data_IF_681233520337
#
_entry.id   IF_681233520337
#
_cell.length_a   1.000
_cell.length_b   1.000
_cell.length_c   1.000
_cell.angle_alpha   90.00
_cell.angle_beta   90.00
_cell.angle_gamma   90.00
#
_symmetry.space_group_name_H-M   'P 1'
#
loop_
_entity.id
_entity.type
_entity.pdbx_description
1 polymer ?
#
# COMPACT_ATOMS: atom_id res chain seq x y z
N UNK A 1 3.34 -9.91 -4.42
CA UNK A 1 3.65 -8.89 -4.47
C UNK A 1 4.55 -8.70 -6.25
N UNK A 2 4.19 -7.42 -6.55
CA UNK A 2 4.57 -7.24 -8.17
C UNK A 2 5.79 -6.94 -7.83
N UNK A 3 7.43 -6.98 -8.49
CA UNK A 3 8.52 -6.36 -8.25
C UNK A 3 8.71 -5.44 -9.44
N UNK A 4 10.37 -4.79 -9.41
CA UNK A 4 10.30 -3.78 -10.49
C UNK A 4 10.62 -4.81 -11.88
N UNK A 5 10.69 -5.86 -12.24
CA UNK A 5 11.12 -6.28 -13.05
C UNK A 5 9.56 -7.29 -13.56
N UNK A 6 8.40 -7.56 -12.96
CA UNK A 6 7.24 -7.66 -13.09
C UNK A 6 6.61 -6.65 -13.61
N UNK A 7 6.60 -5.51 -13.25
CA UNK A 7 6.03 -4.26 -13.31
C UNK A 7 6.30 -3.92 -14.60
N UNK A 8 7.55 -4.23 -15.14
CA UNK A 8 8.26 -3.87 -16.30
C UNK A 8 7.66 -4.56 -17.74
N UNK A 9 7.57 -5.91 -17.44
CA UNK A 9 6.98 -7.11 -18.40
C UNK A 9 5.24 -6.83 -18.56
N UNK A 10 5.23 -5.97 -17.39
CA UNK A 10 3.84 -5.76 -17.94
C UNK A 10 2.84 -4.42 -18.37
N UNK A 11 4.21 -3.06 -18.83
CA UNK A 11 4.59 -2.20 -19.64
C UNK A 11 4.11 -1.32 -18.65
N UNK A 12 4.05 -1.52 -17.01
CA UNK A 12 3.60 -0.53 -16.19
C UNK A 12 4.03 1.25 -16.81
N UNK A 13 5.35 1.31 -16.66
CA UNK A 13 6.03 2.49 -17.27
C UNK A 13 5.14 3.51 -18.34
N UNK A 14 4.72 2.93 -19.08
CA UNK A 14 3.67 3.73 -19.82
C UNK A 14 2.12 4.50 -19.84
N UNK A 15 1.78 4.16 -18.31
CA UNK A 15 0.99 5.01 -17.47
C UNK A 15 1.46 5.50 -16.16
N UNK A 16 2.34 4.94 -16.15
CA UNK A 16 3.07 5.49 -14.34
C UNK A 16 4.08 5.84 -14.32
N UNK A 17 5.27 6.65 -13.50
CA UNK A 17 6.68 6.32 -13.05
C UNK A 17 6.73 5.60 -11.85
N UNK A 18 7.85 4.05 -12.56
CA UNK A 18 7.75 3.35 -11.69
C UNK A 18 8.63 3.03 -10.38
N UNK A 19 9.12 3.15 -9.53
CA UNK A 19 9.78 2.97 -8.57
C UNK A 19 10.22 2.16 -7.37
N UNK A 20 11.33 1.70 -6.76
CA UNK A 20 11.69 0.55 -6.15
C UNK A 20 11.27 1.00 -4.51
N UNK A 21 10.55 0.64 -3.37
CA UNK A 21 9.72 0.79 -2.33
C UNK A 21 11.85 0.68 -1.59
N UNK A 22 12.70 -0.58 -2.11
CA UNK A 22 13.46 -1.23 -1.30
C UNK A 22 13.13 -2.37 -0.33
N UNK A 23 11.92 -2.32 -0.26
CA UNK A 23 11.57 -3.56 0.55
C UNK A 23 11.43 -4.97 0.67
N UNK A 24 11.74 -5.51 1.30
CA UNK A 24 12.08 -6.54 1.08
C UNK A 24 10.96 -8.13 1.62
N UNK A 25 9.76 -7.19 1.96
CA UNK A 25 8.64 -7.86 2.69
C UNK A 25 7.21 -7.05 1.97
N UNK A 26 6.29 -8.07 2.02
CA UNK A 26 5.04 -7.38 2.04
C UNK A 26 4.84 -6.21 2.56
N UNK A 27 3.91 -5.14 1.99
CA UNK A 27 3.62 -4.41 2.26
C UNK A 27 4.52 -3.38 2.39
N UNK A 28 4.29 -1.75 3.58
CA UNK A 28 5.31 -1.14 2.95
C UNK A 28 6.33 -1.19 4.47
N UNK A 29 7.01 -1.38 5.15
CA UNK A 29 8.33 -1.26 6.28
C UNK A 29 8.89 0.19 5.76
N UNK A 30 8.90 1.58 6.89
CA UNK A 30 9.52 2.49 6.65
C UNK A 30 11.06 2.17 7.15
N UNK A 31 11.14 1.08 7.71
CA UNK A 31 12.68 0.90 9.13
C UNK A 31 13.44 0.28 7.00
N UNK A 32 12.96 -0.52 6.17
CA UNK A 32 13.31 -1.20 5.27
C UNK A 32 13.64 -0.49 3.98
N UNK A 33 12.81 1.19 4.19
CA UNK A 33 12.16 1.70 2.51
C UNK A 33 13.68 2.41 2.48
N UNK A 34 14.00 2.26 1.26
CA UNK A 34 14.80 3.37 0.31
C UNK A 34 14.65 4.67 0.79
N UNK A 35 15.92 5.64 0.45
CA UNK A 35 15.35 7.04 0.87
C UNK A 35 15.14 7.91 -0.12
N UNK A 36 15.38 6.95 -1.49
CA UNK A 36 14.83 7.63 -2.78
C UNK A 36 13.18 7.52 -2.72
N UNK A 37 12.83 6.12 -2.48
CA UNK A 37 11.36 6.06 -2.36
C UNK A 37 10.89 7.06 -1.32
N UNK A 38 11.37 6.86 -0.19
CA UNK A 38 10.74 7.91 1.00
C UNK A 38 10.60 9.15 0.23
N UNK A 39 11.28 9.91 -0.10
CA UNK A 39 11.90 10.89 -0.92
C UNK A 39 10.52 11.70 -1.32
N UNK A 40 10.23 10.51 -2.69
CA UNK A 40 8.97 10.68 -3.18
C UNK A 40 7.51 10.29 -2.47
N UNK A 41 7.47 9.56 -1.62
CA UNK A 41 6.26 9.34 -1.01
C UNK A 41 6.19 9.95 0.03
N UNK A 42 6.74 11.05 0.59
CA UNK A 42 6.83 12.07 1.59
C UNK A 42 6.47 13.25 0.52
N UNK A 43 6.52 13.50 -0.25
CA UNK A 43 6.06 14.36 -1.43
C UNK A 43 5.47 14.49 -2.76
N UNK A 44 4.43 13.18 -2.55
CA UNK A 44 2.91 13.41 -2.61
C UNK A 44 2.14 12.99 -1.57
N UNK A 45 1.06 14.22 -2.46
CA UNK A 45 -0.73 14.76 -2.01
C UNK A 45 -1.53 13.43 -1.32
N UNK A 46 -1.23 12.19 -2.29
CA UNK A 46 -2.31 11.70 -2.34
C UNK A 46 -1.57 10.04 -2.32
N UNK A 47 -2.00 9.03 -1.48
CA UNK A 47 -1.61 7.88 -1.41
C UNK A 47 -2.64 6.43 -1.64
N UNK A 48 -2.58 5.63 -2.52
CA UNK A 48 -3.00 4.58 -2.64
C UNK A 48 -2.53 3.26 -2.63
N UNK A 49 -3.06 2.74 -1.23
CA UNK A 49 -1.87 1.96 -0.62
C UNK A 49 -2.91 0.74 -0.63
N UNK A 50 -2.28 -0.41 -1.63
CA UNK A 50 -3.16 -1.25 -2.44
C UNK A 50 -2.79 -2.63 -1.64
N UNK A 51 -3.92 -3.71 -1.08
CA UNK A 51 -3.71 -4.96 -0.77
C UNK A 51 -3.84 -4.62 0.83
N UNK A 52 -3.88 -5.95 1.22
CA UNK A 52 -4.16 -6.18 2.79
C UNK A 52 -2.36 -5.84 3.26
N UNK A 53 -1.41 -6.46 3.18
CA UNK A 53 0.01 -6.48 3.25
C UNK A 53 0.30 -5.15 3.80
N UNK A 54 -0.15 -3.71 2.89
CA UNK A 54 -0.22 -2.17 3.04
C UNK A 54 -0.69 -2.00 3.76
N UNK A 55 -2.24 -2.24 4.07
CA UNK A 55 -3.47 -2.10 4.98
C UNK A 55 -2.80 -2.40 6.34
N UNK A 56 -2.20 -3.56 6.83
CA UNK A 56 -1.41 -4.15 8.01
C UNK A 56 -0.31 -2.81 8.28
N UNK A 57 0.30 -2.63 7.52
CA UNK A 57 1.43 -1.81 7.55
C UNK A 57 1.21 -0.01 8.33
N UNK A 58 -0.15 0.08 7.49
CA UNK A 58 -0.16 1.54 7.02
C UNK A 58 -1.10 2.22 8.29
N UNK A 59 -2.31 1.38 8.26
CA UNK A 59 -3.13 1.78 8.93
C UNK A 59 -3.26 2.59 10.61
N UNK A 60 -2.18 2.29 10.85
CA UNK A 60 -1.66 2.84 12.13
C UNK A 60 -1.33 4.37 12.26
N UNK A 61 -0.94 4.30 11.01
CA UNK A 61 0.04 5.73 10.74
C UNK A 61 -0.73 7.12 10.48
N UNK A 62 -0.67 8.07 10.60
CA UNK A 62 -0.99 9.43 11.19
C UNK A 62 -1.21 9.96 10.01
N UNK A 63 -1.11 9.46 8.93
CA UNK A 63 -1.33 10.28 7.56
C UNK A 63 -2.63 9.75 6.60
N UNK A 64 -3.08 11.58 6.50
CA UNK A 64 -4.61 11.58 5.98
C UNK A 64 -4.04 11.64 4.62
N UNK A 65 -3.28 11.64 3.57
CA UNK A 65 -3.01 10.99 2.63
C UNK A 65 -3.00 9.74 2.04
N UNK A 66 -3.01 8.74 2.61
CA UNK A 66 -3.31 7.13 2.52
C UNK A 66 -4.94 6.94 2.70
N UNK A 67 -5.29 6.09 1.45
CA UNK A 67 -6.34 5.60 1.24
C UNK A 67 -5.49 4.36 0.95
N UNK A 68 -6.27 3.52 1.44
CA UNK A 68 -6.42 1.69 1.37
C UNK A 68 -7.67 0.96 0.08
N UNK A 69 -6.82 0.60 -0.58
CA UNK A 69 -8.11 -0.16 -1.32
C UNK A 69 -7.89 -2.25 -1.68
N UNK A 70 -8.52 -2.55 -0.70
CA UNK A 70 -7.93 -4.06 -1.08
C UNK A 70 -9.34 -4.99 -0.76
N UNK A 71 -9.26 -6.04 -0.74
CA UNK A 71 -9.96 -7.23 -0.36
C UNK A 71 -9.76 -8.30 1.11
N UNK A 72 -10.66 -8.19 1.96
CA UNK A 72 -10.67 -8.81 2.86
C UNK A 72 -10.62 -10.25 2.98
N UNK A 73 -9.08 -10.61 3.62
CA UNK A 73 -9.21 -12.19 3.03
C UNK A 73 -9.39 -12.79 4.50
N UNK A 74 -8.88 -11.99 5.76
CA UNK A 74 -8.82 -12.82 7.38
C UNK A 74 -9.95 -12.13 8.16
N UNK A 75 -10.29 -13.42 9.62
CA UNK A 75 -11.68 -12.62 10.04
C UNK A 75 -10.51 -11.57 10.94
N UNK A 76 -9.37 -11.25 11.44
CA UNK A 76 -8.59 -10.49 12.07
C UNK A 76 -8.84 -8.74 11.30
N UNK A 77 -8.87 -8.73 9.94
CA UNK A 77 -8.68 -7.44 9.37
C UNK A 77 -10.55 -7.17 9.17
N UNK A 78 -11.19 -8.26 9.02
CA UNK A 78 -13.09 -8.18 8.66
C UNK A 78 -13.30 -7.41 9.40
N UNK A 79 -13.06 -7.82 11.25
CA UNK A 79 -13.42 -7.30 12.31
C UNK A 79 -13.04 -5.69 12.52
N UNK A 80 -11.80 -5.52 12.39
CA UNK A 80 -11.16 -4.24 12.18
C UNK A 80 -11.44 -3.24 11.17
N UNK A 81 -12.10 -3.75 10.00
CA UNK A 81 -12.52 -2.85 9.43
C UNK A 81 -14.45 -2.91 9.27
N UNK A 82 -14.78 -3.68 9.83
CA UNK A 82 -15.84 -3.68 10.31
C UNK A 82 -17.18 -3.98 9.60
N UNK A 83 -16.19 -4.92 8.26
CA UNK A 83 -16.78 -5.62 7.11
C UNK A 83 -16.36 -6.90 6.52
N UNK A 84 -17.38 -7.93 5.80
CA UNK A 84 -17.04 -8.99 6.08
C UNK A 84 -16.26 -9.89 4.91
N UNK A 85 -15.97 -11.16 5.63
CA UNK A 85 -14.77 -11.71 4.29
C UNK A 85 -15.41 -11.88 3.33
N UNK A 86 -14.26 -11.10 1.97
CA UNK A 86 -14.55 -10.85 0.51
C UNK A 86 -14.77 -9.84 0.20
N UNK A 87 -15.20 -8.81 1.16
CA UNK A 87 -15.31 -7.43 0.98
C UNK A 87 -14.08 -6.63 0.09
N UNK A 88 -14.72 -5.61 -1.03
CA UNK A 88 -13.75 -4.66 -1.40
C UNK A 88 -13.95 -3.68 -0.26
N UNK A 89 -12.66 -3.18 0.06
CA UNK A 89 -12.74 -2.04 0.93
C UNK A 89 -12.28 -0.95 0.29
N UNK A 90 -12.38 0.34 -0.18
CA UNK A 90 -12.06 1.57 -0.42
C UNK A 90 -12.30 2.89 0.83
N UNK A 91 -11.05 3.14 1.93
CA UNK A 91 -11.60 3.83 2.95
C UNK A 91 -9.95 4.95 2.92
N UNK A 92 -10.20 6.12 3.29
CA UNK A 92 -8.89 7.12 3.88
C UNK A 92 -8.61 6.29 5.22
N UNK A 93 -7.61 7.06 5.23
CA UNK A 93 -6.85 6.09 6.60
C UNK A 93 -7.28 6.81 7.82
N UNK A 94 -7.61 6.43 9.23
CA UNK A 94 -7.89 7.09 10.45
C UNK A 94 -6.49 7.55 11.07
N UNK A 95 -6.75 8.58 11.38
CA UNK A 95 -6.23 9.62 12.22
C UNK A 95 -6.49 9.51 13.89
#
# INVERSE_FOLDING_TARGET
DVTLLEAKELAMEKVATIVDSGVPTPGLDYGYASKEFMKLYNSMDLIVAKGMGNYECLEGVKDKRIFHLFKVKCDVVSRDVGAGLGSLIFMQNKV
#
